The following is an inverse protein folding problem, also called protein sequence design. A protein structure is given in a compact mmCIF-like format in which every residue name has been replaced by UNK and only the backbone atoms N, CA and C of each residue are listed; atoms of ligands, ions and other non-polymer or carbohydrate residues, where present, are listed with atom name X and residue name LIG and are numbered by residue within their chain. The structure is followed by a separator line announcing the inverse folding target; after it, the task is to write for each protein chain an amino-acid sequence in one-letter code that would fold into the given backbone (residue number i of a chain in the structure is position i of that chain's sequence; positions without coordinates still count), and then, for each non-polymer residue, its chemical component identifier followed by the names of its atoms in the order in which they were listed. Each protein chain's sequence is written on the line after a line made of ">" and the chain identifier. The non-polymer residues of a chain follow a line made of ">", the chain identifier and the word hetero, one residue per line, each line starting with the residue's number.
data_IF_191596103538
#
_entry.id   IF_191596103538
#
_cell.length_a   1.000
_cell.length_b   1.000
_cell.length_c   1.000
_cell.angle_alpha   90.00
_cell.angle_beta   90.00
_cell.angle_gamma   90.00
#
_symmetry.space_group_name_H-M   'P 1'
#
loop_
_entity.id
_entity.type
_entity.pdbx_description
1 polymer ?
#
# COMPACT_ATOMS: atom_id res chain seq x y z
N UNK A 1 49.88 30.82 16.97
CA UNK A 1 51.05 29.85 16.59
C UNK A 1 50.50 28.56 16.52
N UNK A 2 50.58 27.99 15.08
CA UNK A 2 51.86 27.31 14.97
C UNK A 2 51.79 26.39 15.72
N UNK A 3 51.91 25.16 15.27
CA UNK A 3 52.79 24.06 14.21
C UNK A 3 52.18 23.05 13.96
N UNK A 4 51.49 22.84 12.48
CA UNK A 4 52.19 22.30 11.29
C UNK A 4 52.20 19.87 11.88
N UNK A 5 51.59 20.10 10.67
CA UNK A 5 51.41 18.36 9.76
C UNK A 5 52.90 18.06 9.10
N UNK A 6 53.10 16.86 8.89
CA UNK A 6 52.65 15.35 7.80
C UNK A 6 52.67 14.59 7.94
N UNK A 7 52.18 13.63 7.18
CA UNK A 7 52.36 12.12 6.63
C UNK A 7 51.12 11.55 5.92
N UNK A 8 50.93 11.09 5.56
CA UNK A 8 51.64 11.19 4.09
C UNK A 8 51.75 9.47 2.79
N UNK A 9 50.77 9.34 2.24
CA UNK A 9 50.22 8.25 1.32
C UNK A 9 51.31 7.40 0.99
N UNK A 10 50.52 6.14 0.34
CA UNK A 10 50.80 6.33 -1.45
C UNK A 10 49.65 5.62 -2.00
N UNK A 11 49.28 6.45 -3.01
CA UNK A 11 48.26 5.96 -4.32
C UNK A 11 48.85 4.55 -5.13
N UNK A 12 48.51 3.61 -5.21
CA UNK A 12 49.49 3.10 -7.01
C UNK A 12 47.77 3.39 -7.27
N UNK A 13 48.37 3.36 -8.86
CA UNK A 13 47.80 3.33 -10.08
C UNK A 13 48.35 3.03 -11.31
N UNK A 14 48.05 2.30 -11.64
CA UNK A 14 48.27 2.13 -13.50
C UNK A 14 47.47 0.69 -14.23
N UNK A 15 47.03 0.72 -15.48
CA UNK A 15 46.55 -0.63 -16.12
C UNK A 15 45.94 -0.05 -16.90
N UNK A 16 45.65 0.64 -18.23
CA UNK A 16 44.85 0.92 -19.03
C UNK A 16 45.91 0.37 -20.44
N UNK A 17 45.17 -0.49 -21.21
CA UNK A 17 45.23 -1.00 -22.37
C UNK A 17 44.23 -0.89 -23.22
N UNK A 18 44.63 0.10 -24.99
CA UNK A 18 43.40 0.04 -26.17
C UNK A 18 44.39 -1.10 -27.43
N UNK A 19 42.90 -1.43 -27.44
CA UNK A 19 43.05 -1.57 -29.07
C UNK A 19 42.41 -2.41 -29.62
N UNK A 20 41.22 -2.09 -30.42
CA UNK A 20 40.14 -2.31 -31.53
C UNK A 20 40.20 -3.63 -32.15
N UNK A 21 38.84 -3.91 -32.32
CA UNK A 21 38.66 -5.08 -33.11
C UNK A 21 37.11 -5.41 -33.61
N UNK A 22 36.40 -5.23 -34.54
CA UNK A 22 35.80 -5.27 -35.33
C UNK A 22 34.26 -6.36 -34.68
N UNK A 23 33.10 -6.16 -35.60
CA UNK A 23 32.38 -6.63 -35.65
C UNK A 23 32.02 -8.09 -36.70
N UNK A 24 31.17 -9.02 -36.18
CA UNK A 24 30.63 -9.99 -36.68
C UNK A 24 29.59 -10.59 -36.31
N UNK A 25 28.34 -10.52 -36.92
CA UNK A 25 27.61 -11.35 -37.07
C UNK A 25 27.64 -12.93 -37.03
N UNK A 26 26.97 -13.96 -36.60
CA UNK A 26 26.79 -15.15 -36.36
C UNK A 26 26.69 -16.09 -35.56
N UNK A 27 25.99 -17.13 -35.74
CA UNK A 27 25.60 -18.57 -35.19
C UNK A 27 25.42 -19.10 -33.53
N UNK A 28 24.05 -18.81 -33.46
CA UNK A 28 24.32 -19.55 -32.65
C UNK A 28 24.90 -21.21 -32.00
N UNK A 29 24.94 -21.41 -30.72
CA UNK A 29 24.81 -22.12 -29.81
C UNK A 29 23.69 -22.86 -29.53
N UNK A 30 23.54 -24.27 -28.69
CA UNK A 30 22.49 -24.61 -28.26
C UNK A 30 23.03 -25.63 -27.02
N UNK A 31 22.58 -25.29 -25.92
CA UNK A 31 22.59 -26.19 -24.95
C UNK A 31 21.03 -26.00 -24.48
N UNK A 32 19.80 -27.33 -25.06
CA UNK A 32 19.15 -27.32 -24.50
C UNK A 32 19.48 -28.55 -23.21
N UNK A 33 18.48 -27.88 -22.28
CA UNK A 33 18.43 -29.26 -21.00
C UNK A 33 16.61 -29.23 -20.74
N UNK A 34 16.12 -30.22 -20.82
CA UNK A 34 14.69 -30.20 -21.45
C UNK A 34 14.01 -30.51 -19.38
N UNK A 35 13.40 -29.04 -19.31
CA UNK A 35 12.17 -29.99 -18.28
C UNK A 35 11.04 -28.43 -18.33
N UNK A 36 10.06 -29.30 -18.42
CA UNK A 36 8.63 -28.20 -18.61
C UNK A 36 8.25 -27.44 -19.77
N UNK A 37 8.20 -28.18 -20.70
CA UNK A 37 7.10 -27.75 -21.74
C UNK A 37 5.94 -27.15 -21.82
N UNK A 38 5.71 -26.28 -21.47
CA UNK A 38 4.06 -25.78 -22.00
C UNK A 38 4.79 -24.11 -22.61
N UNK A 39 3.76 -23.83 -23.87
CA UNK A 39 4.53 -22.24 -24.19
C UNK A 39 3.88 -21.39 -23.38
N UNK A 40 4.34 -20.75 -23.10
CA UNK A 40 4.39 -19.27 -22.41
C UNK A 40 3.21 -18.64 -23.17
N UNK A 41 1.55 -18.92 -22.85
CA UNK A 41 0.80 -17.89 -23.39
C UNK A 41 0.77 -16.45 -22.82
N UNK A 42 1.41 -15.77 -23.84
CA UNK A 42 1.08 -13.96 -23.89
C UNK A 42 -0.08 -14.23 -22.96
N UNK A 43 -0.47 -13.65 -21.48
CA UNK A 43 -1.25 -12.86 -20.81
C UNK A 43 -2.59 -12.48 -21.83
N UNK A 44 -3.47 -13.43 -22.05
CA UNK A 44 -5.09 -12.73 -22.99
C UNK A 44 -5.01 -11.17 -21.79
N UNK A 45 -5.38 -10.06 -22.47
CA UNK A 45 -5.67 -8.44 -22.36
C UNK A 45 -7.00 -8.63 -20.91
N UNK A 46 -6.40 -9.04 -19.82
CA UNK A 46 -6.66 -8.63 -18.64
C UNK A 46 -7.78 -6.96 -18.63
N UNK A 47 -9.44 -7.62 -18.59
CA UNK A 47 -10.48 -6.53 -18.60
C UNK A 47 -10.01 -5.21 -18.07
N UNK A 48 -9.07 -5.08 -17.50
CA UNK A 48 -8.31 -3.69 -17.10
C UNK A 48 -8.12 -2.93 -17.93
N UNK A 49 -8.01 -2.92 -18.91
CA UNK A 49 -8.06 -2.03 -20.89
C UNK A 49 -9.14 -1.37 -20.81
N UNK A 50 -9.71 -0.78 -20.24
CA UNK A 50 -11.03 -0.16 -20.41
C UNK A 50 -10.98 1.66 -19.59
N UNK A 51 -10.17 2.51 -19.91
CA UNK A 51 -10.79 3.57 -19.61
C UNK A 51 -9.31 4.13 -18.69
N UNK A 52 -9.12 5.65 -19.44
CA UNK A 52 -8.53 6.43 -18.65
C UNK A 52 -8.72 6.54 -17.00
N UNK A 53 -8.07 6.38 -15.94
CA UNK A 53 -8.31 6.40 -14.59
C UNK A 53 -9.69 7.14 -13.83
N UNK A 54 -10.61 7.91 -13.56
CA UNK A 54 -11.77 8.75 -13.44
C UNK A 54 -10.45 9.37 -12.12
N UNK A 55 -9.73 8.98 -11.12
CA UNK A 55 -8.97 9.44 -10.28
C UNK A 55 -8.11 10.31 -10.68
N UNK A 56 -7.95 11.50 -10.94
CA UNK A 56 -6.54 12.90 -11.36
C UNK A 56 -5.38 12.09 -10.28
N UNK A 57 -4.17 12.66 -11.22
CA UNK A 57 -2.93 12.32 -10.58
C UNK A 57 -2.64 13.77 -9.33
N UNK A 58 -3.74 14.68 -9.51
CA UNK A 58 -3.39 15.67 -8.32
C UNK A 58 -5.09 16.00 -8.12
N UNK A 59 -5.47 16.24 -6.98
CA UNK A 59 -6.62 17.30 -6.53
C UNK A 59 -6.88 18.39 -5.79
N UNK A 60 -7.24 19.02 -5.02
CA UNK A 60 -6.76 20.38 -3.92
C UNK A 60 -6.26 20.06 -3.26
N UNK A 61 -5.79 19.09 -2.50
CA UNK A 61 -5.09 18.92 -1.46
C UNK A 61 -5.68 19.97 0.00
N UNK A 62 -7.55 19.78 -0.25
CA UNK A 62 -8.68 19.93 1.12
C UNK A 62 -9.33 19.13 1.07
N UNK A 63 -10.13 18.58 2.09
CA UNK A 63 -10.65 17.38 1.94
C UNK A 63 -12.08 17.91 2.58
N UNK A 64 -12.88 16.94 2.83
CA UNK A 64 -14.03 17.44 2.68
C UNK A 64 -14.51 15.81 3.99
N UNK A 65 -14.80 16.06 5.34
CA UNK A 65 -14.78 15.12 6.27
C UNK A 65 -16.77 14.58 6.04
N UNK A 66 -16.52 13.29 6.02
CA UNK A 66 -18.05 12.58 5.80
C UNK A 66 -18.96 12.41 7.13
N UNK A 67 -20.37 12.83 7.00
CA UNK A 67 -20.92 13.01 8.20
C UNK A 67 -20.90 11.43 9.10
N UNK A 68 -21.58 12.10 9.98
CA UNK A 68 -22.00 10.70 11.01
C UNK A 68 -23.57 10.48 11.15
N UNK A 69 -23.85 9.58 11.13
CA UNK A 69 -25.99 9.81 11.64
C UNK A 69 -25.97 10.26 12.98
N UNK A 70 -26.25 11.28 13.25
CA UNK A 70 -26.80 12.48 14.50
C UNK A 70 -27.23 10.72 15.45
N UNK A 71 -26.31 11.06 16.61
CA UNK A 71 -27.20 10.17 17.89
C UNK A 71 -25.84 8.89 18.49
N UNK A 72 -25.21 8.76 17.63
CA UNK A 72 -23.84 7.77 18.19
C UNK A 72 -22.87 8.69 18.91
N UNK A 73 -23.22 8.58 20.16
CA UNK A 73 -21.93 9.20 20.92
C UNK A 73 -20.89 7.79 20.65
N UNK A 74 -19.13 9.11 20.66
CA UNK A 74 -18.17 7.78 20.48
C UNK A 74 -18.22 7.07 21.87
N UNK A 75 -17.92 5.81 21.67
CA UNK A 75 -18.12 4.69 22.95
C UNK A 75 -16.96 5.09 23.68
N UNK A 76 -17.29 4.76 25.40
CA UNK A 76 -16.22 5.18 26.73
C UNK A 76 -15.22 4.24 25.74
N UNK A 77 -14.02 4.47 26.00
CA UNK A 77 -12.81 3.76 25.69
C UNK A 77 -12.22 3.22 24.62
N UNK A 78 -13.07 3.93 23.30
CA UNK A 78 -13.18 3.70 21.83
C UNK A 78 -11.87 4.32 21.49
N UNK A 79 -11.06 4.17 20.87
CA UNK A 79 -10.29 5.56 19.88
C UNK A 79 -11.22 6.11 18.74
N UNK A 80 -11.51 7.13 17.97
CA UNK A 80 -11.93 8.14 17.35
C UNK A 80 -10.97 7.73 16.60
N UNK A 81 -12.32 8.25 15.05
CA UNK A 81 -11.93 8.37 13.90
C UNK A 81 -12.60 9.18 12.87
N UNK A 82 -12.13 9.98 12.23
CA UNK A 82 -12.82 10.31 11.21
C UNK A 82 -12.40 10.55 9.63
N UNK A 83 -13.43 10.45 8.72
CA UNK A 83 -13.42 9.95 7.77
C UNK A 83 -13.64 10.94 6.66
N UNK A 84 -12.31 11.33 6.12
CA UNK A 84 -11.95 12.59 4.91
C UNK A 84 -12.03 11.86 3.17
N UNK A 85 -12.48 12.87 2.66
CA UNK A 85 -11.77 12.71 1.10
C UNK A 85 -11.42 14.18 0.53
N UNK A 86 -10.51 14.00 -0.37
CA UNK A 86 -9.78 15.27 -1.08
C UNK A 86 -11.14 15.65 -1.81
N UNK A 87 -11.27 16.89 -1.69
CA UNK A 87 -12.24 17.72 -2.85
C UNK A 87 -11.63 17.27 -4.30
N UNK A 88 -12.07 17.17 -5.38
CA UNK A 88 -11.95 16.94 -6.94
C UNK A 88 -11.70 15.48 -7.17
N UNK A 89 -11.76 14.62 -6.58
CA UNK A 89 -11.98 13.09 -6.32
C UNK A 89 -13.34 12.78 -6.84
N UNK A 90 -13.48 11.73 -7.81
CA UNK A 90 -14.84 11.24 -8.14
C UNK A 90 -15.55 10.55 -7.00
N UNK A 91 -15.20 10.68 -5.97
CA UNK A 91 -15.79 10.17 -4.47
C UNK A 91 -16.40 11.02 -3.57
N UNK A 92 -17.54 10.41 -3.18
CA UNK A 92 -18.45 11.27 -2.90
C UNK A 92 -17.83 10.49 -0.97
N UNK A 93 -17.57 11.53 0.07
CA UNK A 93 -17.41 11.23 1.69
C UNK A 93 -18.01 10.49 2.19
N UNK A 94 -19.66 10.38 2.49
CA UNK A 94 -20.55 9.45 2.94
C UNK A 94 -20.17 7.74 2.06
N UNK A 95 -19.85 8.16 0.66
CA UNK A 95 -20.00 7.00 0.41
C UNK A 95 -18.58 6.42 0.40
N UNK A 96 -17.00 6.55 0.62
CA UNK A 96 -16.33 6.47 1.36
C UNK A 96 -16.50 5.54 2.65
N UNK A 97 -17.19 6.48 3.63
CA UNK A 97 -16.84 6.24 4.78
C UNK A 97 -18.21 4.93 5.52
N UNK A 98 -19.35 4.82 4.72
CA UNK A 98 -19.77 3.50 4.56
C UNK A 98 -18.97 2.00 4.12
N UNK A 99 -17.78 2.70 3.28
CA UNK A 99 -16.86 1.61 3.06
C UNK A 99 -15.97 1.30 4.27
N UNK A 100 -15.60 2.18 4.63
CA UNK A 100 -14.65 2.31 5.99
C UNK A 100 -15.20 1.40 7.08
N UNK A 101 -16.53 2.45 7.31
CA UNK A 101 -17.16 1.86 8.52
C UNK A 101 -17.57 0.31 8.49
N UNK A 102 -18.45 -0.18 7.32
CA UNK A 102 -18.17 -1.73 7.02
C UNK A 102 -17.69 -2.72 7.49
N UNK A 103 -15.86 -2.23 6.92
CA UNK A 103 -14.45 -2.80 6.97
C UNK A 103 -14.47 -2.74 8.61
N UNK A 104 -14.27 -1.54 9.48
CA UNK A 104 -13.64 -1.43 10.51
C UNK A 104 -14.43 -2.25 11.83
N UNK A 105 -15.84 -2.14 11.27
CA UNK A 105 -16.95 -2.94 12.55
C UNK A 105 -17.46 -4.56 11.90
N UNK A 106 -16.28 -5.27 10.44
CA UNK A 106 -16.84 -6.36 10.72
C UNK A 106 -15.96 -7.32 11.56
N UNK A 107 -16.83 -8.18 12.09
CA UNK A 107 -16.41 -9.03 12.94
C UNK A 107 -15.09 -9.68 12.68
N UNK A 108 -14.69 -9.74 11.52
CA UNK A 108 -13.39 -10.62 11.24
C UNK A 108 -12.23 -9.09 11.51
N UNK A 109 -12.62 -8.08 11.49
CA UNK A 109 -11.62 -7.13 11.66
C UNK A 109 -10.82 -7.06 13.08
N UNK A 110 -10.39 -6.32 13.31
CA UNK A 110 -9.17 -5.56 14.72
C UNK A 110 -10.12 -5.63 15.89
N UNK A 111 -11.94 -5.16 15.63
CA UNK A 111 -12.70 -5.50 16.87
C UNK A 111 -13.18 -6.45 17.39
N UNK A 112 -12.45 -7.57 16.59
CA UNK A 112 -12.60 -8.80 17.25
C UNK A 112 -11.96 -9.19 18.47
N UNK A 113 -10.89 -8.42 18.33
CA UNK A 113 -10.12 -8.24 19.71
C UNK A 113 -10.89 -6.95 20.49
N UNK A 114 -11.73 -6.95 21.84
CA UNK A 114 -11.76 -6.00 22.38
C UNK A 114 -11.20 -5.05 22.90
N UNK A 115 -9.98 -4.80 22.91
CA UNK A 115 -8.93 -4.03 22.65
C UNK A 115 -9.02 -3.18 21.76
N UNK A 116 -9.18 -3.01 20.84
CA UNK A 116 -9.18 -2.31 19.54
C UNK A 116 -10.90 -2.20 19.33
N UNK A 117 -11.21 -1.47 20.15
CA UNK A 117 -12.86 -0.20 19.80
C UNK A 117 -12.61 0.67 19.16
N UNK A 118 -13.40 1.26 18.44
CA UNK A 118 -13.25 2.16 17.40
C UNK A 118 -14.80 2.91 17.12
N UNK A 119 -14.45 4.16 17.21
CA UNK A 119 -15.75 5.16 16.98
C UNK A 119 -16.15 5.60 16.47
N UNK A 120 -16.17 5.80 15.03
CA UNK A 120 -16.68 7.29 13.86
C UNK A 120 -17.14 8.43 14.28
N UNK A 121 -16.46 9.81 14.10
CA UNK A 121 -16.90 11.34 14.37
C UNK A 121 -17.04 11.80 13.78
N UNK A 122 -17.44 12.87 13.31
CA UNK A 122 -17.34 13.67 12.34
C UNK A 122 -16.06 15.16 12.84
N UNK A 123 -15.86 15.32 14.08
CA UNK A 123 -14.79 16.62 15.09
C UNK A 123 -13.47 16.04 15.11
N UNK A 124 -12.99 16.31 16.02
CA UNK A 124 -11.81 15.92 16.43
C UNK A 124 -11.55 14.40 16.79
N UNK A 125 -10.41 13.91 16.08
CA UNK A 125 -10.81 12.48 16.40
C UNK A 125 -9.15 12.14 16.60
N UNK A 126 -8.75 10.77 17.65
CA UNK A 126 -7.61 10.02 17.88
C UNK A 126 -6.46 10.09 16.13
N UNK A 127 -7.96 10.03 14.76
CA UNK A 127 -7.02 9.32 13.89
C UNK A 127 -7.70 10.42 12.48
N UNK A 128 -7.54 10.08 11.59
CA UNK A 128 -7.81 10.39 10.39
C UNK A 128 -7.84 9.09 9.40
N UNK A 129 -8.96 8.83 8.43
CA UNK A 129 -8.96 8.09 7.17
C UNK A 129 -9.06 8.77 6.19
N UNK A 130 -8.20 8.71 5.05
CA UNK A 130 -8.32 10.05 3.86
C UNK A 130 -8.10 9.15 2.77
N UNK A 131 -9.03 9.41 1.61
CA UNK A 131 -9.04 9.07 0.69
C UNK A 131 -8.19 10.40 -0.40
N UNK A 132 -7.32 10.51 -0.69
CA UNK A 132 -6.50 10.70 -1.19
C UNK A 132 -5.60 11.03 -2.70
N UNK A 133 -5.73 12.05 -3.87
CA UNK A 133 -5.31 11.61 -5.18
C UNK A 133 -3.36 11.20 -4.91
N UNK A 134 -2.93 10.86 -5.63
CA UNK A 134 -1.68 10.12 -5.91
C UNK A 134 -0.32 11.46 -5.43
N UNK A 135 -0.62 12.66 -5.82
CA UNK A 135 0.59 13.43 -5.29
C UNK A 135 -0.20 14.12 -3.36
N UNK A 136 -0.67 14.13 -3.48
CA UNK A 136 -1.45 14.26 -1.88
C UNK A 136 -0.93 13.11 -0.95
N UNK A 137 -1.01 11.57 -1.96
CA UNK A 137 -0.76 10.70 -0.99
C UNK A 137 0.89 11.01 -0.85
N UNK A 138 1.41 11.15 -1.41
CA UNK A 138 2.98 11.18 -1.33
C UNK A 138 3.38 12.31 -0.35
N UNK A 139 2.48 13.75 -0.62
CA UNK A 139 2.95 14.71 0.36
C UNK A 139 2.62 14.37 1.56
N UNK A 140 1.52 13.84 2.07
CA UNK A 140 1.11 12.92 3.29
C UNK A 140 1.95 12.06 4.19
N UNK A 141 2.49 10.71 3.04
CA UNK A 141 3.46 9.86 3.44
C UNK A 141 4.73 10.01 3.65
N UNK A 142 5.07 11.66 3.54
CA UNK A 142 6.55 11.42 3.88
C UNK A 142 7.35 11.91 4.64
N UNK A 143 8.11 10.92 5.42
CA UNK A 143 9.23 10.67 4.41
C UNK A 143 9.05 9.23 3.57
N UNK A 144 7.94 8.64 3.40
CA UNK A 144 7.61 6.99 3.39
C UNK A 144 7.62 7.34 1.47
N UNK A 145 8.63 6.76 0.54
CA UNK A 145 8.53 6.69 -0.72
C UNK A 145 7.33 6.13 -1.32
N UNK A 146 5.63 6.47 -1.34
CA UNK A 146 4.76 5.77 -2.20
C UNK A 146 4.71 5.71 -3.86
N UNK A 147 5.81 6.86 -4.68
CA UNK A 147 5.78 6.87 -5.95
C UNK A 147 4.79 6.90 -6.37
N UNK A 148 3.50 7.59 -5.48
CA UNK A 148 2.63 7.85 -5.77
C UNK A 148 1.00 6.76 -6.16
N UNK A 149 1.71 5.67 -5.93
CA UNK A 149 0.95 3.94 -5.91
C UNK A 149 0.32 3.23 -5.02
N UNK A 150 0.62 3.70 -3.56
CA UNK A 150 0.40 3.15 -2.22
C UNK A 150 -0.21 3.51 -0.84
N UNK A 151 -0.82 2.83 -0.28
CA UNK A 151 -1.36 3.43 1.14
C UNK A 151 -0.28 3.58 1.61
N UNK A 152 -0.64 4.21 2.92
CA UNK A 152 0.25 4.44 4.00
C UNK A 152 -0.50 4.83 5.78
N UNK A 153 0.24 4.47 6.37
CA UNK A 153 0.20 5.40 7.44
C UNK A 153 1.14 6.14 8.18
N UNK A 154 0.91 7.40 8.76
CA UNK A 154 1.84 8.54 8.75
C UNK A 154 1.29 8.92 9.88
N UNK A 155 1.87 8.91 11.39
CA UNK A 155 1.09 9.81 12.34
C UNK A 155 -0.14 9.08 12.69
N UNK A 156 -1.16 10.10 12.83
CA UNK A 156 -2.47 10.06 13.30
C UNK A 156 -3.22 10.26 11.40
N UNK A 157 -2.30 10.21 10.26
CA UNK A 157 -3.34 9.99 9.10
C UNK A 157 -2.67 8.65 8.63
N UNK A 158 -4.35 7.62 8.42
CA UNK A 158 -4.36 6.64 7.24
C UNK A 158 -4.81 6.98 5.65
N UNK A 159 -3.67 7.13 5.28
CA UNK A 159 -3.97 7.84 3.53
C UNK A 159 -4.06 6.54 2.68
N UNK A 160 -5.32 6.59 2.45
CA UNK A 160 -5.60 5.46 1.17
C UNK A 160 -5.51 6.53 -0.21
N UNK A 161 -4.70 5.15 -0.80
CA UNK A 161 -4.27 6.18 -2.39
C UNK A 161 -5.55 5.47 -3.17
N UNK A 162 -6.06 7.08 -3.71
CA UNK A 162 -7.25 7.12 -4.67
C UNK A 162 -7.30 6.27 -6.10
N UNK A 163 -6.25 6.01 -6.51
CA UNK A 163 -6.13 5.54 -7.75
C UNK A 163 -5.91 4.00 -7.41
N UNK A 164 -5.37 3.89 -6.15
CA UNK A 164 -5.21 1.74 -5.46
C UNK A 164 -7.01 1.83 -5.65
N UNK A 165 -7.71 2.67 -4.85
CA UNK A 165 -9.16 2.44 -4.29
C UNK A 165 -9.53 2.03 -5.70
N UNK A 166 -9.63 2.88 -7.11
CA UNK A 166 -10.08 2.43 -7.85
C UNK A 166 -9.82 1.03 -8.69
N UNK A 167 -8.13 0.95 -8.99
CA UNK A 167 -7.91 -0.35 -9.50
C UNK A 167 -7.50 -1.21 -8.57
N UNK A 168 -7.30 -1.63 -7.58
CA UNK A 168 -7.22 -2.75 -6.63
C UNK A 168 -5.70 -2.97 -6.83
N UNK A 169 -5.20 -3.68 -6.17
CA UNK A 169 -3.62 -4.49 -6.32
C UNK A 169 -4.16 -6.10 -7.06
N UNK A 170 -2.98 -6.50 -8.10
CA UNK A 170 -2.92 -7.25 -8.68
C UNK A 170 -3.18 -8.48 -8.05
N UNK A 171 -2.57 -8.71 -6.59
CA UNK A 171 -2.61 -9.73 -5.74
C UNK A 171 -3.95 -10.39 -5.29
N UNK A 172 -5.44 -9.51 -5.55
CA UNK A 172 -6.38 -9.83 -5.47
C UNK A 172 -7.22 -10.14 -6.82
N UNK A 173 -6.78 -10.11 -7.72
CA UNK A 173 -7.13 -10.67 -9.43
C UNK A 173 -8.70 -10.22 -9.09
N UNK A 174 -8.95 -8.85 -9.13
CA UNK A 174 -10.01 -8.24 -9.93
C UNK A 174 -11.00 -7.78 -8.87
N UNK A 175 -10.99 -8.76 -7.57
CA UNK A 175 -11.37 -8.55 -6.35
C UNK A 175 -10.93 -7.25 -5.83
N UNK A 176 -12.35 -6.20 -5.81
CA UNK A 176 -12.27 -4.89 -5.57
C UNK A 176 -12.39 -4.73 -4.00
N UNK A 177 -13.37 -5.41 -3.88
CA UNK A 177 -14.10 -5.60 -2.56
C UNK A 177 -13.23 -6.08 -1.35
N UNK A 178 -12.45 -7.14 -1.68
CA UNK A 178 -11.61 -7.52 -0.70
C UNK A 178 -10.38 -6.68 -0.81
N UNK A 179 -9.91 -6.05 -1.65
CA UNK A 179 -8.56 -5.30 -1.68
C UNK A 179 -8.88 -4.04 -1.02
N UNK A 180 -10.10 -3.26 -0.97
CA UNK A 180 -10.61 -1.99 -0.32
C UNK A 180 -10.26 -2.30 1.18
N UNK A 181 -11.60 -3.52 1.46
CA UNK A 181 -11.26 -4.14 3.46
C UNK A 181 -9.59 -4.33 3.29
N UNK A 182 -8.83 -5.32 2.97
CA UNK A 182 -7.40 -4.96 3.06
C UNK A 182 -6.86 -3.90 3.48
N UNK A 183 -6.97 -3.35 2.52
CA UNK A 183 -6.03 -1.91 2.76
C UNK A 183 -6.43 -0.93 3.55
N UNK A 184 -7.56 -0.71 4.00
CA UNK A 184 -8.76 -0.07 5.21
C UNK A 184 -8.10 -0.60 6.51
N UNK A 185 -7.78 -2.11 6.54
CA UNK A 185 -7.58 -2.73 7.93
C UNK A 185 -6.07 -2.97 8.08
N UNK A 186 -4.78 -2.84 6.86
CA UNK A 186 -3.74 -2.81 6.70
C UNK A 186 -3.17 -1.38 7.00
N UNK A 187 -3.44 -0.45 6.94
CA UNK A 187 -3.22 0.77 6.88
C UNK A 187 -3.85 1.51 8.80
N UNK A 188 -5.02 0.94 8.76
CA UNK A 188 -5.42 0.58 10.54
C UNK A 188 -4.21 0.41 11.22
N UNK A 189 -4.04 -0.91 10.91
CA UNK A 189 -3.55 -1.64 11.93
C UNK A 189 -1.81 -0.97 11.74
N UNK A 190 -1.51 -0.62 11.43
CA UNK A 190 -0.55 0.51 11.58
C UNK A 190 -0.51 1.42 12.16
N UNK A 191 -1.80 1.89 12.52
CA UNK A 191 -2.15 2.92 13.59
C UNK A 191 -2.34 2.36 14.86
N UNK A 192 -2.41 0.88 14.72
CA UNK A 192 -2.67 0.32 16.60
C UNK A 192 -1.49 -0.41 16.51
N UNK A 193 -0.32 -0.44 15.95
CA UNK A 193 0.62 -0.03 16.08
C UNK A 193 1.43 -1.42 15.77
N UNK A 194 0.43 -2.29 14.70
CA UNK A 194 1.05 -3.26 13.98
C UNK A 194 2.23 -3.18 12.51
N UNK A 195 3.17 -3.94 12.79
CA UNK A 195 4.59 -3.45 11.95
C UNK A 195 4.12 -4.47 10.95
N UNK A 196 5.06 -4.72 9.76
CA UNK A 196 4.68 -5.90 8.45
C UNK A 196 5.13 -6.66 9.02
N UNK A 197 4.32 -8.13 8.51
CA UNK A 197 4.85 -9.18 8.61
C UNK A 197 5.02 -9.80 7.66
N UNK A 198 6.08 -10.92 7.13
CA UNK A 198 6.30 -11.99 6.39
C UNK A 198 4.78 -12.60 5.65
N UNK A 199 4.75 -13.77 4.64
CA UNK A 199 4.02 -14.68 3.84
C UNK A 199 4.45 -15.88 5.27
N UNK A 200 3.32 -16.33 6.09
CA UNK A 200 3.93 -17.34 6.63
C UNK A 200 4.00 -19.00 5.98
N UNK A 201 3.49 -19.23 4.70
CA UNK A 201 3.74 -20.16 3.83
C UNK A 201 3.28 -20.13 2.73
N UNK A 202 3.31 -21.23 1.84
CA UNK A 202 2.77 -21.33 0.70
C UNK A 202 1.34 -21.93 0.41
N UNK A 203 0.19 -20.93 0.17
CA UNK A 203 -1.21 -21.14 0.42
C UNK A 203 -2.00 -21.01 1.39
N UNK A 204 -1.09 -20.16 2.56
CA UNK A 204 -1.58 -20.21 3.72
C UNK A 204 -2.02 -18.36 3.80
N UNK A 205 -2.99 -18.12 4.33
CA UNK A 205 -3.55 -16.91 3.96
C UNK A 205 -2.46 -16.02 4.74
N UNK A 206 -2.30 -14.65 3.65
CA UNK A 206 -1.63 -13.74 4.40
C UNK A 206 -1.85 -13.33 5.16
N UNK A 207 -1.16 -12.61 6.50
CA UNK A 207 -1.51 -11.83 7.50
C UNK A 207 -1.80 -10.48 6.58
N UNK A 208 -2.87 -9.54 7.59
CA UNK A 208 -3.12 -8.65 7.24
C UNK A 208 -2.39 -7.88 6.55
N UNK A 209 -0.74 -7.42 8.12
CA UNK A 209 0.17 -6.90 7.84
C UNK A 209 1.17 -7.09 7.08
N UNK A 210 0.98 -8.36 6.04
CA UNK A 210 1.62 -8.62 5.30
C UNK A 210 1.11 -7.69 3.92
N UNK A 211 2.49 -7.37 3.40
CA UNK A 211 2.41 -6.28 1.60
C UNK A 211 1.97 -6.77 0.89
N UNK A 212 0.50 -7.04 0.58
CA UNK A 212 -0.37 -7.85 -0.11
C UNK A 212 -0.74 -7.01 -1.47
N UNK A 213 -0.41 -5.80 -1.38
CA UNK A 213 -0.67 -4.38 -2.39
C UNK A 213 0.72 -5.16 -3.46
N UNK A 214 1.84 -5.44 -2.67
CA UNK A 214 3.52 -6.05 -3.74
C UNK A 214 3.37 -7.22 -4.07
N UNK A 215 2.92 -7.98 -3.42
CA UNK A 215 2.70 -9.36 -3.64
C UNK A 215 2.41 -10.39 -2.31
N UNK A 216 2.10 -11.56 -2.77
CA UNK A 216 1.34 -12.39 -1.78
C UNK A 216 2.83 -13.36 -1.65
N UNK A 217 3.85 -13.20 -1.91
CA UNK A 217 5.17 -14.48 -1.65
C UNK A 217 4.86 -15.59 -1.50
N UNK A 218 3.44 -16.12 -2.20
CA UNK A 218 2.69 -17.44 -2.34
C UNK A 218 1.81 -18.16 -1.33
N UNK A 219 1.49 -16.88 -0.03
CA UNK A 219 0.23 -16.92 0.14
C UNK A 219 -0.65 -16.35 -0.78
N UNK A 220 -2.00 -17.14 0.12
CA UNK A 220 -3.21 -16.29 -0.38
C UNK A 220 -3.53 -14.84 -0.09
N UNK A 221 -4.25 -14.03 -0.92
CA UNK A 221 -4.86 -12.93 -0.44
C UNK A 221 -5.65 -13.28 0.55
N UNK A 222 -5.77 -12.14 1.54
CA UNK A 222 -6.79 -11.82 3.04
C UNK A 222 -6.64 -11.10 3.07
N UNK A 223 -7.82 -9.95 3.38
CA UNK A 223 -8.17 -8.28 4.09
C UNK A 223 -8.66 -8.54 5.04
N UNK A 224 -8.45 -9.78 5.98
CA UNK A 224 -8.64 -9.69 7.72
C UNK A 224 -7.42 -10.05 8.34
N UNK A 225 -7.06 -9.45 9.21
CA UNK A 225 -6.59 -10.25 10.38
C UNK A 225 -6.37 -11.46 10.52
N UNK A 226 -5.48 -12.06 10.47
CA UNK A 226 -5.56 -13.54 11.11
C UNK A 226 -5.56 -13.99 12.44
N UNK A 227 -5.66 -15.06 12.58
CA UNK A 227 -5.96 -15.10 14.18
C UNK A 227 -4.54 -14.54 15.39
N UNK A 228 -3.54 -15.20 14.71
CA UNK A 228 -1.50 -14.61 15.11
C UNK A 228 -2.20 -12.98 15.30
N UNK A 229 -2.43 -12.55 14.68
CA UNK A 229 -2.87 -10.87 14.35
C UNK A 229 -3.91 -10.45 15.82
N UNK A 230 -4.49 -11.35 16.51
CA UNK A 230 -5.87 -10.89 16.92
C UNK A 230 -5.37 -11.17 18.32
N UNK A 231 -4.15 -11.95 19.07
CA UNK A 231 -3.40 -12.42 20.02
C UNK A 231 -2.67 -11.26 20.22
#
# INVERSE_FOLDING_TARGET
>A
MLVEKPGGVPVLAKGAVDAAGQAAEGAASRLIDEAAGRPYLRPAKSPADSGTPPVPQHASGRFAVAPVRSGRAAESGALTYRVEVERGLPYDAAGFARAVDRTLSDPRGWTADPSHRLSRVEGEADFRIVLASPDTVDRLCAPLDTKGRVSCRNGDDVVINAWRWWRGARSYDGDLAAYRNYVVNHETGHFLGFGHVGCPGRGEPAPVMHQQTLGLQGCKANPWPTASELE
#
